data_IF_204824884825
#
_entry.id   IF_204824884825
#
_cell.length_a   1.000
_cell.length_b   1.000
_cell.length_c   1.000
_cell.angle_alpha   90.00
_cell.angle_beta   90.00
_cell.angle_gamma   90.00
#
_symmetry.space_group_name_H-M   'P 1'
#
loop_
_entity.id
_entity.type
_entity.pdbx_description
1 polymer ?
#
# COMPACT_ATOMS: atom_id res chain seq x y z
N UNK A 1 -26.94 -30.11 -21.22
CA UNK A 1 -25.75 -29.26 -20.14
C UNK A 1 -24.95 -29.03 -20.44
N UNK A 2 -24.49 -27.64 -20.88
CA UNK A 2 -23.15 -27.20 -20.75
C UNK A 2 -21.91 -27.20 -20.18
N UNK A 3 -20.97 -27.53 -20.40
CA UNK A 3 -19.25 -27.84 -19.96
C UNK A 3 -18.97 -25.83 -20.01
N UNK A 4 -18.21 -26.11 -18.71
CA UNK A 4 -17.35 -24.79 -18.58
C UNK A 4 -16.01 -24.74 -19.57
N UNK A 5 -16.17 -23.98 -19.87
CA UNK A 5 -15.28 -23.53 -21.32
C UNK A 5 -13.52 -23.53 -20.41
N UNK A 6 -12.98 -24.21 -21.40
CA UNK A 6 -11.13 -23.45 -21.48
C UNK A 6 -10.87 -22.48 -21.17
N UNK A 7 -10.68 -21.59 -20.44
CA UNK A 7 -9.70 -20.74 -19.92
C UNK A 7 -8.05 -20.17 -19.88
N UNK A 8 -7.27 -19.32 -20.70
CA UNK A 8 -6.27 -19.36 -20.12
C UNK A 8 -6.18 -18.40 -19.81
N UNK A 9 -5.40 -18.81 -18.20
CA UNK A 9 -5.12 -17.37 -17.49
C UNK A 9 -3.77 -16.80 -17.40
N UNK A 10 -2.79 -17.22 -17.91
CA UNK A 10 -1.66 -16.66 -18.36
C UNK A 10 -1.32 -15.47 -18.48
N UNK A 11 -2.44 -15.09 -19.64
CA UNK A 11 -2.44 -14.04 -19.85
C UNK A 11 -3.08 -12.58 -19.60
N UNK A 12 -3.97 -13.06 -18.26
CA UNK A 12 -4.34 -12.19 -17.23
C UNK A 12 -3.46 -10.98 -16.33
N UNK A 13 -3.39 -10.21 -16.36
CA UNK A 13 -2.36 -8.99 -15.30
C UNK A 13 -3.06 -9.80 -13.80
N UNK A 14 -2.28 -9.21 -12.95
CA UNK A 14 -1.94 -9.90 -11.69
C UNK A 14 -3.80 -9.37 -11.02
N UNK A 15 -3.77 -8.35 -11.15
CA UNK A 15 -5.10 -7.65 -10.82
C UNK A 15 -6.51 -7.91 -11.53
N UNK A 16 -6.38 -8.20 -12.91
CA UNK A 16 -7.35 -9.05 -13.83
C UNK A 16 -7.87 -10.98 -13.37
N UNK A 17 -6.32 -11.20 -13.16
CA UNK A 17 -6.41 -12.77 -12.45
C UNK A 17 -7.00 -12.55 -10.88
N UNK A 18 -7.19 -11.86 -10.00
CA UNK A 18 -6.99 -11.71 -8.81
C UNK A 18 -8.78 -11.42 -8.83
N UNK A 19 -9.35 -10.49 -9.71
CA UNK A 19 -10.79 -10.69 -10.05
C UNK A 19 -11.43 -11.82 -10.31
N UNK A 20 -10.81 -11.67 -11.53
CA UNK A 20 -11.41 -13.72 -11.87
C UNK A 20 -11.81 -14.94 -11.25
N UNK A 21 -10.45 -14.73 -10.14
CA UNK A 21 -10.78 -15.98 -9.02
C UNK A 21 -11.34 -15.64 -8.21
N UNK A 22 -11.98 -14.11 -7.59
CA UNK A 22 -13.08 -13.05 -6.63
C UNK A 22 -14.35 -13.87 -7.46
N UNK A 23 -14.55 -13.51 -8.64
CA UNK A 23 -15.20 -13.41 -8.99
C UNK A 23 -15.70 -15.13 -9.37
N UNK A 24 -14.91 -15.75 -9.58
CA UNK A 24 -15.11 -17.45 -8.96
C UNK A 24 -15.68 -17.50 -8.04
N UNK A 25 -14.70 -17.61 -6.83
CA UNK A 25 -15.23 -17.45 -5.57
C UNK A 25 -16.89 -17.26 -4.82
N UNK A 26 -17.53 -15.81 -5.85
CA UNK A 26 -18.73 -15.52 -5.61
C UNK A 26 -19.57 -16.38 -6.22
N UNK A 27 -19.43 -17.05 -7.17
CA UNK A 27 -20.17 -17.56 -8.42
C UNK A 27 -20.48 -19.48 -6.97
N UNK A 28 -19.32 -19.71 -6.45
CA UNK A 28 -19.47 -21.05 -5.76
C UNK A 28 -20.10 -20.52 -4.66
N UNK A 29 -20.31 -19.34 -4.02
CA UNK A 29 -20.92 -19.45 -2.62
C UNK A 29 -22.25 -18.98 -2.73
N UNK A 30 -22.62 -19.07 -4.24
CA UNK A 30 -24.22 -19.06 -4.63
C UNK A 30 -24.53 -20.07 -4.69
N UNK A 31 -24.13 -21.02 -5.40
CA UNK A 31 -23.71 -22.16 -5.77
C UNK A 31 -23.96 -22.99 -4.94
N UNK A 32 -23.06 -22.75 -3.99
CA UNK A 32 -22.76 -23.41 -2.29
C UNK A 32 -21.36 -24.77 -3.06
N UNK A 33 -20.39 -25.01 -2.62
CA UNK A 33 -19.43 -25.64 -2.50
C UNK A 33 -19.84 -27.41 -2.76
N UNK A 34 -20.59 -27.73 -2.11
CA UNK A 34 -21.55 -29.01 -1.96
C UNK A 34 -22.32 -29.35 -3.22
N UNK A 35 -23.34 -28.61 -3.58
CA UNK A 35 -23.95 -28.82 -4.34
C UNK A 35 -23.22 -28.77 -6.10
N UNK A 36 -21.76 -28.41 -6.34
CA UNK A 36 -20.96 -28.62 -6.71
C UNK A 36 -19.78 -29.52 -6.55
N UNK A 37 -19.86 -30.27 -5.83
CA UNK A 37 -19.04 -31.26 -5.57
C UNK A 37 -17.79 -31.24 -5.21
N UNK A 38 -17.59 -29.60 -5.35
CA UNK A 38 -15.78 -29.31 -4.62
C UNK A 38 -15.33 -28.97 -3.59
N UNK A 39 -16.42 -29.11 -2.49
CA UNK A 39 -16.13 -28.93 -0.84
C UNK A 39 -14.83 -28.42 -0.19
N UNK A 40 -14.09 -30.05 -0.96
CA UNK A 40 -12.37 -29.73 -0.85
C UNK A 40 -11.56 -29.06 -0.98
N UNK A 41 -11.58 -28.82 -2.74
CA UNK A 41 -11.40 -27.95 -3.24
C UNK A 41 -11.03 -26.08 -3.55
N UNK A 42 -12.61 -26.08 -2.86
CA UNK A 42 -13.00 -24.85 -2.58
C UNK A 42 -12.48 -23.97 -1.15
N UNK A 43 -12.18 -24.60 -0.09
CA UNK A 43 -11.21 -24.62 1.09
C UNK A 43 -9.88 -24.48 0.79
N UNK A 44 -9.38 -24.99 -0.44
CA UNK A 44 -7.67 -25.17 -0.54
C UNK A 44 -7.63 -23.46 -1.37
N UNK A 45 -8.76 -23.56 -2.50
CA UNK A 45 -9.07 -22.42 -3.13
C UNK A 45 -9.17 -21.29 -2.68
N UNK A 46 -9.60 -20.77 -1.33
CA UNK A 46 -10.19 -20.09 -0.25
C UNK A 46 -8.28 -19.33 -0.09
N UNK A 47 -7.76 -20.65 1.04
CA UNK A 47 -6.79 -20.18 1.39
C UNK A 47 -5.28 -19.91 0.23
N UNK A 48 -5.60 -19.71 -0.89
CA UNK A 48 -4.90 -20.02 -1.99
C UNK A 48 -5.17 -18.43 -2.78
N UNK A 49 -6.43 -17.89 -2.44
CA UNK A 49 -7.00 -16.47 -2.79
C UNK A 49 -6.30 -15.48 -1.80
N UNK A 50 -6.27 -15.96 -0.20
CA UNK A 50 -6.55 -15.07 0.64
C UNK A 50 -4.52 -14.74 0.45
N UNK A 51 -4.23 -15.71 0.16
CA UNK A 51 -2.17 -15.76 -0.06
C UNK A 51 -2.30 -14.82 -1.55
N UNK A 52 -3.07 -15.27 -2.76
CA UNK A 52 -2.99 -14.35 -3.68
C UNK A 52 -3.33 -12.51 -3.08
N UNK A 53 -4.24 -12.18 -2.49
CA UNK A 53 -4.44 -11.20 -1.81
C UNK A 53 -3.77 -10.57 -1.18
N UNK A 54 -3.22 -11.07 -0.36
CA UNK A 54 -1.71 -10.75 0.44
C UNK A 54 -0.16 -10.22 -0.37
N UNK A 55 -0.20 -11.04 -1.67
CA UNK A 55 0.89 -11.32 -2.12
C UNK A 55 0.86 -9.43 -3.37
N UNK A 56 -0.62 -9.78 -3.87
CA UNK A 56 -0.73 -8.13 -4.73
C UNK A 56 -0.60 -7.29 -3.79
N UNK A 57 -0.91 -6.85 -2.26
CA UNK A 57 -0.89 -5.74 -1.62
C UNK A 57 0.39 -5.58 -1.74
N UNK A 58 1.62 -6.40 -1.20
CA UNK A 58 2.89 -6.24 -1.20
C UNK A 58 3.51 -5.72 -2.67
N UNK A 59 3.07 -6.06 -3.44
CA UNK A 59 3.63 -5.62 -5.11
C UNK A 59 3.29 -4.36 -5.13
N UNK A 60 1.68 -3.64 -4.59
CA UNK A 60 1.88 -2.48 -4.85
C UNK A 60 2.77 -1.11 -3.76
N UNK A 61 3.10 -1.99 -3.41
CA UNK A 61 4.45 -1.16 -2.02
C UNK A 61 3.20 -0.25 -1.07
N UNK A 62 3.41 0.54 -0.32
CA UNK A 62 2.99 1.59 0.75
C UNK A 62 2.33 3.01 0.02
N UNK A 63 1.51 2.92 -0.15
CA UNK A 63 1.00 4.31 -0.38
C UNK A 63 1.37 5.65 0.49
N UNK A 64 2.06 5.30 1.60
CA UNK A 64 2.25 5.88 2.53
C UNK A 64 3.53 6.23 2.70
N UNK A 65 4.53 5.24 1.56
CA UNK A 65 6.01 6.08 1.01
C UNK A 65 6.28 7.28 0.94
N UNK A 66 5.12 7.92 -0.06
CA UNK A 66 6.13 8.92 -0.50
C UNK A 66 5.29 10.18 0.22
N UNK A 67 4.31 9.45 1.15
CA UNK A 67 3.81 10.77 2.19
C UNK A 67 5.05 11.02 3.39
N UNK A 68 5.39 9.83 3.96
CA UNK A 68 6.31 9.67 4.99
C UNK A 68 8.00 10.63 4.49
N UNK A 69 8.06 10.04 3.11
CA UNK A 69 9.31 11.15 2.58
C UNK A 69 9.31 12.47 2.29
N UNK A 70 7.70 13.15 2.16
CA UNK A 70 7.30 14.59 2.16
C UNK A 70 7.40 15.71 3.56
N UNK A 71 6.76 14.40 4.23
CA UNK A 71 6.62 14.83 5.83
C UNK A 71 8.31 14.83 6.60
N UNK A 72 9.07 14.10 6.18
CA UNK A 72 10.65 13.88 6.59
C UNK A 72 11.07 14.62 6.22
N UNK A 73 10.84 15.42 4.50
CA UNK A 73 11.47 16.84 4.34
C UNK A 73 10.51 18.02 4.94
N UNK A 74 10.08 18.08 5.22
CA UNK A 74 8.74 19.23 5.81
C UNK A 74 9.93 19.52 7.04
N UNK A 75 9.80 18.26 8.13
CA UNK A 75 10.29 18.68 9.92
C UNK A 75 11.71 19.47 9.19
N UNK A 76 12.58 18.42 8.22
CA UNK A 76 13.90 18.89 8.04
C UNK A 76 14.44 20.62 7.97
N UNK A 77 12.91 20.78 6.90
CA UNK A 77 13.05 21.95 6.80
C UNK A 77 12.79 23.44 7.85
N UNK A 78 11.45 22.95 8.42
CA UNK A 78 11.14 23.65 9.35
C UNK A 78 12.28 24.09 10.50
N UNK A 79 13.09 22.44 10.89
CA UNK A 79 14.11 22.68 11.56
C UNK A 79 15.23 23.39 11.24
N UNK A 80 15.76 23.54 9.43
CA UNK A 80 17.08 24.10 9.14
C UNK A 80 16.40 25.84 9.47
N UNK A 81 15.08 26.06 9.33
CA UNK A 81 14.52 27.34 9.23
C UNK A 81 14.72 27.88 10.70
N UNK A 82 14.55 27.47 11.64
CA UNK A 82 14.18 27.74 13.41
C UNK A 82 16.12 27.79 13.28
N UNK A 83 16.97 26.69 13.53
CA UNK A 83 18.27 26.86 13.75
C UNK A 83 18.95 28.06 12.98
N UNK A 84 18.12 28.38 11.39
CA UNK A 84 19.29 29.57 10.60
C UNK A 84 18.42 30.79 11.23
N UNK A 85 17.79 30.97 11.77
CA UNK A 85 16.83 32.15 12.67
C UNK A 85 17.67 32.55 13.53
N UNK A 86 17.73 31.37 14.58
CA UNK A 86 18.73 31.56 15.88
C UNK A 86 19.91 31.79 15.35
N UNK A 87 20.98 31.38 14.57
CA UNK A 87 21.99 31.51 14.54
C UNK A 87 22.26 33.06 13.44
N UNK A 88 21.45 33.73 12.77
CA UNK A 88 21.47 34.93 12.75
C UNK A 88 20.99 35.73 13.34
N UNK A 89 19.95 35.54 14.45
CA UNK A 89 19.68 36.48 15.75
C UNK A 89 20.77 36.25 17.06
N UNK A 90 21.77 36.01 16.60
CA UNK A 90 23.52 35.73 17.68
C UNK A 90 23.96 37.19 17.25
N UNK A 91 23.25 37.63 16.27
CA UNK A 91 24.08 39.33 15.67
C UNK A 91 23.54 40.36 15.99
N UNK A 92 22.38 40.01 16.67
CA UNK A 92 20.93 41.03 16.61
C UNK A 92 21.87 42.23 16.94
N UNK A 93 21.77 43.56 16.59
CA UNK A 93 22.00 44.73 17.59
C UNK A 93 21.11 45.25 18.33
N UNK A 94 19.73 44.21 19.04
CA UNK A 94 19.50 44.46 20.09
C UNK A 94 19.68 43.44 20.83
N UNK A 95 19.71 43.65 22.20
CA UNK A 95 20.89 42.69 23.17
C UNK A 95 20.36 41.81 23.55
N UNK A 96 19.09 41.73 23.73
CA UNK A 96 18.10 40.72 24.42
C UNK A 96 17.71 39.88 23.78
N UNK A 97 17.86 40.21 22.34
CA UNK A 97 17.40 39.26 21.14
C UNK A 97 18.70 38.61 21.30
N UNK A 98 20.10 39.22 21.08
CA UNK A 98 21.51 38.55 20.91
C UNK A 98 21.36 37.53 22.43
N UNK A 99 21.51 37.62 23.47
CA UNK A 99 21.56 37.12 24.55
C UNK A 99 20.23 36.03 24.69
N UNK A 100 19.01 36.37 24.25
CA UNK A 100 18.05 34.80 23.73
C UNK A 100 18.07 33.90 23.03
N UNK A 101 19.00 34.76 21.50
CA UNK A 101 19.41 33.46 20.87
C UNK A 101 20.59 32.87 21.08
N UNK A 102 21.38 32.95 21.76
CA UNK A 102 22.58 32.48 22.73
C UNK A 102 22.23 31.15 23.25
N UNK A 103 21.48 31.96 24.27
CA UNK A 103 20.58 30.84 25.16
C UNK A 103 20.30 29.34 24.18
N UNK A 104 19.01 30.14 23.39
CA UNK A 104 18.62 28.98 22.23
C UNK A 104 19.36 27.89 21.33
N UNK A 105 20.84 28.86 20.92
CA UNK A 105 21.53 28.27 20.32
C UNK A 105 22.42 27.19 20.76
N UNK A 106 22.88 27.05 22.33
CA UNK A 106 23.13 26.18 22.98
C UNK A 106 22.15 25.32 23.27
N UNK A 107 20.83 25.38 23.71
CA UNK A 107 20.05 24.28 23.53
C UNK A 107 20.01 23.52 22.69
N UNK A 108 19.70 24.23 21.38
CA UNK A 108 19.36 23.42 19.86
C UNK A 108 20.70 22.47 19.77
N UNK A 109 21.96 23.12 20.05
CA UNK A 109 23.24 22.64 19.47
C UNK A 109 23.55 21.01 20.37
N UNK A 110 22.73 20.85 21.56
CA UNK A 110 22.81 19.41 22.48
C UNK A 110 22.28 18.58 21.59
N UNK A 111 21.17 18.72 21.04
CA UNK A 111 20.42 17.77 19.94
C UNK A 111 21.30 17.16 18.72
N UNK A 112 22.37 18.21 18.59
CA UNK A 112 23.65 17.79 17.39
C UNK A 112 22.72 18.13 15.76
N UNK A 113 22.85 17.24 14.69
CA UNK A 113 22.11 17.65 13.38
C UNK A 113 21.08 16.72 13.37
N UNK A 114 19.94 17.08 13.21
CA UNK A 114 18.60 16.04 13.00
C UNK A 114 18.51 15.38 12.09
N UNK A 115 19.12 16.35 11.10
CA UNK A 115 18.60 16.12 9.39
C UNK A 115 19.75 14.26 9.14
N UNK A 116 20.22 14.46 10.10
CA UNK A 116 20.96 13.04 9.86
C UNK A 116 20.91 11.86 10.49
N UNK A 117 19.99 11.87 11.23
CA UNK A 117 19.26 11.04 12.45
C UNK A 117 18.52 10.04 11.34
N UNK A 118 18.43 8.63 12.32
CA UNK A 118 16.97 7.77 11.94
C UNK A 118 15.79 8.52 11.81
N UNK A 119 14.69 7.89 11.06
CA UNK A 119 13.12 8.26 11.52
C UNK A 119 12.74 8.33 13.00
N UNK A 120 13.66 7.65 13.75
CA UNK A 120 13.26 7.23 15.18
C UNK A 120 13.70 7.90 15.92
N UNK A 121 15.17 8.35 15.90
CA UNK A 121 15.99 8.95 16.75
C UNK A 121 15.92 10.50 15.89
N UNK A 122 15.48 11.06 14.83
CA UNK A 122 15.26 12.19 14.74
C UNK A 122 13.78 12.70 15.11
N UNK A 123 12.79 11.94 15.52
CA UNK A 123 11.16 11.56 15.69
C UNK A 123 11.70 12.19 17.38
N UNK A 124 12.11 10.95 18.09
CA UNK A 124 12.64 11.33 19.87
C UNK A 124 13.58 12.84 19.77
N UNK A 125 14.80 12.85 19.03
CA UNK A 125 14.93 14.16 19.43
C UNK A 125 14.71 15.68 19.16
N UNK A 126 13.61 15.82 17.96
CA UNK A 126 12.28 16.30 17.72
C UNK A 126 11.32 17.15 18.74
N UNK A 127 11.05 15.81 19.07
CA UNK A 127 9.86 15.61 20.39
C UNK A 127 10.71 16.33 22.00
N UNK A 128 11.85 16.39 21.93
CA UNK A 128 12.19 16.13 23.05
C UNK A 128 12.80 17.98 22.88
N UNK A 129 13.53 18.50 21.77
CA UNK A 129 13.84 19.59 21.19
C UNK A 129 12.69 20.60 21.49
N UNK A 130 11.46 20.72 21.30
CA UNK A 130 10.34 20.81 21.40
C UNK A 130 9.40 21.05 22.32
N UNK A 131 10.07 20.12 23.55
CA UNK A 131 9.72 20.04 25.02
C UNK A 131 10.65 21.05 25.63
N UNK A 132 11.85 21.42 24.97
CA UNK A 132 12.78 21.98 26.20
C UNK A 132 12.44 23.50 24.97
N UNK A 133 11.87 23.56 23.91
CA UNK A 133 11.79 25.11 23.59
C UNK A 133 10.58 25.62 23.95
N UNK A 134 9.24 25.34 24.17
CA UNK A 134 8.18 24.97 25.15
C UNK A 134 7.78 25.21 26.42
N UNK A 135 9.11 24.89 27.32
CA UNK A 135 9.19 25.22 28.83
C UNK A 135 8.97 26.38 29.66
N UNK A 136 8.95 26.67 30.55
CA UNK A 136 9.05 27.47 31.28
C UNK A 136 10.39 28.64 31.04
N UNK A 137 11.12 28.05 30.61
CA UNK A 137 12.72 28.14 30.63
C UNK A 137 13.29 29.28 29.40
N UNK A 138 12.94 28.34 28.33
CA UNK A 138 13.27 29.04 27.15
C UNK A 138 11.39 29.35 26.23
N UNK A 139 10.53 29.31 26.40
CA UNK A 139 9.83 29.70 25.69
C UNK A 139 9.51 31.77 26.17
N UNK A 140 9.86 32.09 26.63
CA UNK A 140 10.06 33.49 27.07
C UNK A 140 10.80 34.15 25.93
N UNK A 141 12.41 32.84 25.47
CA UNK A 141 13.35 33.32 24.47
C UNK A 141 12.86 33.17 23.14
N UNK A 142 11.81 32.00 23.14
CA UNK A 142 11.92 31.48 21.56
C UNK A 142 11.02 32.50 21.22
N UNK A 143 9.79 33.18 22.06
CA UNK A 143 8.93 34.37 21.66
C UNK A 143 9.59 36.07 21.25
N UNK A 144 10.67 36.29 22.19
CA UNK A 144 11.37 37.64 21.91
C UNK A 144 11.80 36.94 20.50
N UNK A 145 12.51 36.28 19.79
CA UNK A 145 12.98 36.01 18.68
C UNK A 145 11.77 35.51 17.57
N UNK A 146 11.01 35.57 17.80
CA UNK A 146 9.64 35.25 17.00
C UNK A 146 9.38 34.21 16.33
N UNK A 147 10.44 33.08 17.26
CA UNK A 147 9.83 31.59 16.09
C UNK A 147 9.01 30.72 16.99
N UNK A 148 7.86 31.14 17.75
CA UNK A 148 7.06 30.54 18.54
C UNK A 148 6.36 29.78 17.76
N UNK A 149 6.01 30.09 16.37
CA UNK A 149 4.65 29.76 15.58
C UNK A 149 5.39 28.93 15.03
N UNK A 150 7.15 28.99 14.46
CA UNK A 150 8.22 27.50 13.60
C UNK A 150 8.22 26.49 14.82
N UNK A 151 8.04 26.55 16.49
CA UNK A 151 8.37 25.86 17.12
C UNK A 151 6.75 24.65 17.45
N UNK A 152 5.66 25.72 17.13
CA UNK A 152 4.89 24.49 17.21
C UNK A 152 4.33 23.87 15.63
N UNK A 153 4.53 24.73 14.76
CA UNK A 153 4.81 23.97 13.24
C UNK A 153 5.60 22.71 13.70
N UNK A 154 6.74 22.55 13.65
CA UNK A 154 7.90 21.99 13.95
C UNK A 154 7.30 20.48 15.01
N UNK A 155 6.31 20.98 15.83
CA UNK A 155 5.83 19.76 16.70
C UNK A 155 4.42 19.09 15.55
N UNK A 156 3.52 19.84 15.11
CA UNK A 156 2.55 19.09 14.44
C UNK A 156 3.14 18.36 13.12
N UNK A 157 3.91 18.97 12.89
CA UNK A 157 4.74 18.07 11.97
C UNK A 157 5.67 16.70 12.15
N UNK A 158 6.46 16.96 13.09
CA UNK A 158 7.01 15.61 13.94
C UNK A 158 5.55 14.48 14.37
N UNK A 159 4.81 15.06 14.83
CA UNK A 159 3.46 14.14 15.78
C UNK A 159 2.86 13.57 14.31
N UNK A 160 2.62 14.65 13.44
CA UNK A 160 1.64 13.75 12.06
C UNK A 160 3.10 12.86 10.99
N UNK A 161 3.90 12.60 11.36
CA UNK A 161 5.16 11.61 10.92
C UNK A 161 5.03 10.54 11.58
N UNK A 162 5.34 10.60 12.77
CA UNK A 162 4.88 9.87 13.94
C UNK A 162 3.81 8.82 13.09
N UNK A 163 2.31 9.72 13.23
CA UNK A 163 1.40 8.80 12.57
C UNK A 163 1.48 8.03 11.34
N UNK A 164 1.51 9.23 10.81
CA UNK A 164 2.01 8.26 9.29
C UNK A 164 3.27 7.36 9.28
N UNK A 165 4.05 6.90 9.65
CA UNK A 165 5.10 6.03 9.73
C UNK A 165 4.34 4.90 10.43
N UNK A 166 3.91 4.81 11.38
CA UNK A 166 2.94 4.12 12.41
C UNK A 166 2.05 3.22 11.01
N UNK A 167 1.30 4.11 10.57
CA UNK A 167 0.45 3.73 9.43
C UNK A 167 1.16 2.52 8.33
N UNK A 168 1.92 4.02 8.04
CA UNK A 168 2.80 2.49 6.86
C UNK A 168 3.67 1.27 7.53
N UNK A 169 3.86 1.47 8.68
CA UNK A 169 4.29 0.02 9.50
C UNK A 169 3.14 -1.06 9.50
N UNK A 170 2.40 -0.19 10.33
CA UNK A 170 1.22 -1.43 10.06
C UNK A 170 0.58 -1.83 8.93
N UNK A 171 0.67 -1.28 8.12
CA UNK A 171 0.79 -2.05 6.55
C UNK A 171 1.69 -2.82 5.91
N UNK A 172 2.85 -2.50 6.30
CA UNK A 172 4.06 -3.41 6.29
C UNK A 172 3.68 -4.56 7.40
N UNK A 173 3.32 -4.69 7.99
CA UNK A 173 3.38 -5.48 9.18
C UNK A 173 2.20 -6.66 8.97
N UNK A 174 1.37 -6.18 8.14
CA UNK A 174 0.04 -7.27 8.14
C UNK A 174 0.47 -7.99 6.17
N UNK A 175 1.39 -7.79 5.67
CA UNK A 175 1.83 -8.73 4.44
C UNK A 175 3.02 -9.38 4.55
N UNK A 176 2.39 -10.98 4.16
CA UNK A 176 2.84 -11.98 3.96
C UNK A 176 4.17 -12.09 2.65
N UNK A 177 5.39 -12.78 3.17
CA UNK A 177 6.30 -12.60 1.89
C UNK A 177 5.84 -13.69 0.79
N UNK A 178 4.97 -13.68 0.44
CA UNK A 178 4.39 -14.54 -0.87
C UNK A 178 4.46 -13.47 -1.94
N UNK A 179 5.27 -14.01 -3.43
CA UNK A 179 5.27 -13.22 -4.15
C UNK A 179 4.56 -13.32 -5.13
N UNK A 180 3.88 -12.24 -6.05
CA UNK A 180 2.43 -12.90 -6.67
C UNK A 180 2.42 -14.00 -8.05
N UNK A 181 4.17 -14.39 -8.65
CA UNK A 181 4.02 -15.42 -9.26
C UNK A 181 3.25 -16.64 -9.01
N UNK A 182 4.23 -16.71 -7.15
CA UNK A 182 4.38 -17.95 -6.68
C UNK A 182 3.11 -18.40 -6.33
N UNK A 183 2.24 -17.61 -5.70
CA UNK A 183 0.70 -17.49 -5.31
C UNK A 183 0.04 -18.25 -6.59
N UNK A 184 0.24 -17.76 -8.17
CA UNK A 184 -0.54 -17.98 -8.82
C UNK A 184 -0.55 -19.15 -9.20
N UNK A 185 0.40 -19.73 -9.28
CA UNK A 185 1.25 -21.36 -9.84
C UNK A 185 0.21 -22.25 -8.92
N UNK A 186 -0.11 -21.82 -7.60
CA UNK A 186 -0.49 -22.49 -6.77
C UNK A 186 -2.14 -22.83 -7.02
N UNK A 187 -2.51 -21.45 -6.94
CA UNK A 187 -4.29 -21.35 -7.20
C UNK A 187 -4.80 -21.55 -8.88
N UNK A 188 -4.12 -21.88 -9.58
CA UNK A 188 -4.28 -21.97 -11.06
C UNK A 188 -4.68 -23.30 -10.91
N UNK A 189 -3.73 -23.80 -10.61
CA UNK A 189 -4.37 -25.82 -10.70
C UNK A 189 -5.32 -26.02 -9.74
N UNK A 190 -5.12 -25.18 -8.81
CA UNK A 190 -6.54 -25.41 -7.65
C UNK A 190 -7.84 -25.32 -8.73
N UNK A 191 -8.14 -23.96 -9.40
CA UNK A 191 -9.02 -23.46 -10.32
C UNK A 191 -9.26 -24.83 -11.24
N UNK A 192 -8.39 -25.30 -12.10
CA UNK A 192 -8.47 -26.16 -12.94
C UNK A 192 -9.05 -27.63 -12.38
N UNK A 193 -8.63 -27.93 -11.10
CA UNK A 193 -9.03 -29.11 -10.69
C UNK A 193 -10.64 -28.95 -10.59
N UNK A 194 -11.02 -27.79 -9.68
CA UNK A 194 -12.47 -27.39 -10.12
C UNK A 194 -13.03 -27.42 -10.87
N UNK A 195 -12.82 -26.99 -11.86
CA UNK A 195 -13.22 -26.98 -13.61
C UNK A 195 -13.96 -28.30 -13.65
N UNK A 196 -12.54 -29.03 -14.07
CA UNK A 196 -12.61 -30.02 -14.11
C UNK A 196 -13.61 -31.43 -13.59
N UNK A 197 -13.64 -31.34 -12.18
CA UNK A 197 -14.66 -32.10 -10.76
C UNK A 197 -15.85 -31.62 -11.49
N UNK A 198 -16.29 -30.31 -12.10
CA UNK A 198 -17.43 -30.22 -12.37
C UNK A 198 -17.73 -30.48 -13.79
N UNK A 199 -17.13 -30.28 -14.44
CA UNK A 199 -16.91 -30.89 -16.09
C UNK A 199 -17.33 -32.27 -15.75
N UNK A 200 -16.96 -33.26 -14.88
CA UNK A 200 -17.18 -34.77 -14.48
C UNK A 200 -18.50 -34.68 -14.11
N UNK A 201 -18.75 -34.51 -13.73
CA UNK A 201 -20.36 -34.91 -12.43
C UNK A 201 -21.26 -34.33 -13.60
N UNK A 202 -21.30 -33.44 -14.54
CA UNK A 202 -21.76 -33.14 -15.97
C UNK A 202 -21.50 -34.41 -17.01
N UNK A 203 -21.02 -34.71 -17.44
CA UNK A 203 -20.81 -35.86 -18.72
C UNK A 203 -21.09 -37.10 -18.25
N UNK A 204 -20.95 -37.16 -16.56
CA UNK A 204 -21.53 -38.31 -16.24
C UNK A 204 -23.05 -38.57 -15.81
N UNK A 205 -23.89 -37.69 -16.32
CA UNK A 205 -24.93 -37.32 -15.85
C UNK A 205 -25.42 -37.28 -14.00
N UNK A 206 -24.07 -36.81 -13.89
CA UNK A 206 -24.39 -37.06 -11.82
C UNK A 206 -24.52 -35.46 -11.46
N UNK A 207 -24.82 -34.47 -12.51
CA UNK A 207 -24.83 -32.87 -11.70
C UNK A 207 -26.30 -32.95 -10.70
N UNK A 208 -25.64 -31.92 -9.88
CA UNK A 208 -27.20 -31.42 -9.00
C UNK A 208 -27.71 -30.30 -9.80
N UNK A 209 -29.18 -30.28 -9.54
CA UNK A 209 -29.72 -28.77 -9.60
C UNK A 209 -29.04 -27.74 -9.17
N UNK A 210 -28.97 -26.93 -10.09
CA UNK A 210 -28.03 -25.61 -9.62
C UNK A 210 -27.06 -25.49 -10.19
N UNK A 211 -26.26 -26.85 -10.54
CA UNK A 211 -24.68 -26.24 -11.40
C UNK A 211 -25.05 -25.78 -12.58
N UNK A 212 -25.99 -26.02 -13.60
CA UNK A 212 -26.25 -25.59 -14.84
C UNK A 212 -26.26 -23.93 -14.82
N UNK A 213 -26.90 -23.36 -13.77
CA UNK A 213 -26.88 -21.98 -13.73
C UNK A 213 -25.83 -21.15 -13.69
N UNK A 214 -24.53 -22.38 -12.29
CA UNK A 214 -23.29 -21.88 -12.39
C UNK A 214 -22.70 -21.99 -13.34
N UNK A 215 -22.67 -23.03 -14.12
CA UNK A 215 -22.00 -23.06 -15.13
C UNK A 215 -22.02 -22.14 -16.61
N UNK A 216 -23.61 -21.73 -16.81
CA UNK A 216 -24.03 -20.75 -17.62
C UNK A 216 -23.65 -19.41 -17.50
N UNK A 217 -23.48 -19.09 -16.08
CA UNK A 217 -23.01 -17.91 -15.40
C UNK A 217 -21.41 -17.86 -15.42
N UNK A 218 -20.61 -18.48 -15.30
CA UNK A 218 -19.05 -18.78 -15.40
C UNK A 218 -18.52 -18.72 -17.01
N UNK A 219 -19.74 -19.25 -17.71
CA UNK A 219 -19.14 -19.02 -19.07
C UNK A 219 -19.09 -17.57 -19.34
N UNK A 220 -20.33 -16.98 -19.34
CA UNK A 220 -20.02 -15.14 -19.45
C UNK A 220 -19.34 -14.78 -19.13
N UNK A 221 -18.80 -15.26 -17.59
CA UNK A 221 -17.80 -14.56 -17.35
C UNK A 221 -16.10 -14.65 -18.13
N UNK A 222 -16.07 -16.06 -18.55
CA UNK A 222 -14.64 -16.48 -19.48
C UNK A 222 -14.88 -15.70 -20.51
N UNK A 223 -16.06 -15.50 -21.28
CA UNK A 223 -16.72 -14.63 -22.37
C UNK A 223 -16.06 -13.48 -21.90
N UNK A 224 -16.38 -12.36 -21.58
CA UNK A 224 -16.19 -11.10 -20.76
C UNK A 224 -14.63 -11.04 -20.71
N UNK A 225 -13.89 -11.43 -19.72
CA UNK A 225 -12.26 -11.70 -19.85
C UNK A 225 -11.60 -12.07 -21.22
N UNK A 226 -12.05 -12.95 -22.42
CA UNK A 226 -11.76 -13.34 -23.64
C UNK A 226 -11.66 -12.41 -24.50
N UNK A 227 -13.10 -11.78 -24.06
CA UNK A 227 -13.38 -10.49 -24.81
C UNK A 227 -12.71 -8.80 -24.75
N UNK A 228 -12.01 -8.86 -23.10
CA UNK A 228 -11.36 -7.79 -22.84
C UNK A 228 -9.69 -8.65 -23.21
N UNK A 229 -9.39 -9.24 -23.36
CA UNK A 229 -8.13 -10.23 -23.69
C UNK A 229 -7.48 -9.74 -25.36
N UNK A 230 -9.01 -10.00 -25.86
CA UNK A 230 -8.90 -9.48 -27.64
C UNK A 230 -8.94 -8.27 -27.94
N UNK A 231 -9.65 -7.44 -27.37
CA UNK A 231 -9.45 -5.78 -27.66
C UNK A 231 -8.00 -5.29 -27.07
N UNK A 232 -8.00 -5.80 -25.86
CA UNK A 232 -6.05 -5.37 -25.52
C UNK A 232 -5.20 -5.77 -26.67
N UNK A 233 -5.34 -7.20 -27.22
CA UNK A 233 -4.12 -7.46 -28.04
C UNK A 233 -4.30 -7.29 -29.43
N UNK A 234 -5.46 -6.61 -29.86
CA UNK A 234 -5.99 -5.89 -31.10
C UNK A 234 -5.73 -4.13 -31.15
N UNK A 235 -5.39 -3.63 -29.74
CA UNK A 235 -4.78 -2.37 -29.66
C UNK A 235 -3.18 -2.54 -30.04
N UNK A 236 -2.60 -3.26 -29.45
CA UNK A 236 -0.93 -3.64 -29.04
C UNK A 236 -0.90 -3.97 -30.57
N UNK A 237 -1.16 -4.94 -31.29
CA UNK A 237 -1.12 -4.95 -32.77
C UNK A 237 -1.38 -4.02 -33.83
N UNK A 238 -2.20 -2.12 -33.81
CA UNK A 238 -2.59 -1.38 -34.10
C UNK A 238 -0.81 -0.41 -33.29
N UNK A 239 -0.47 -0.46 -32.37
CA UNK A 239 0.60 0.41 -32.17
C UNK A 239 1.56 -0.29 -32.51
N UNK A 240 2.15 -1.51 -32.84
CA UNK A 240 3.21 -2.06 -33.12
C UNK A 240 3.58 -2.20 -35.03
N UNK A 241 2.08 -1.74 -35.53
CA UNK A 241 1.84 -1.61 -36.58
C UNK A 241 2.53 0.24 -37.24
N UNK A 242 1.96 1.13 -35.97
CA UNK A 242 2.21 2.68 -36.19
C UNK A 242 3.69 2.79 -36.19
N UNK A 243 4.45 2.19 -35.54
CA UNK A 243 5.91 2.47 -34.94
C UNK A 243 6.88 1.86 -35.69
N UNK A 244 6.35 0.62 -36.63
CA UNK A 244 6.93 0.25 -37.78
C UNK A 244 6.95 1.20 -39.20
N UNK A 245 5.71 2.24 -39.06
CA UNK A 245 5.99 2.86 -40.28
C UNK A 245 6.51 4.36 -40.41
N UNK A 246 7.24 4.32 -38.91
CA UNK A 246 8.24 5.75 -38.75
C UNK A 246 9.42 5.60 -38.76
#
# INVERSE_FOLDING_TARGET
MNLIQNFNLIYLRNNEHYQFMTDVKTLIEAATSETLGITVQYAAFGDALGSLDSALRVEQGSNKSAEVYQLDKLRDTTWSAIRGRVNATVRSPVEAEEESARKLKRVISLYGNMRKMSYNEESAALTNLVGDLQNETYSPHVDLIGITTWVAMLKEQNEHFQTVLNQRNTELAGRLNADVRSTRLIIDPIYKQMVKRINATITLDMAAEGVETFVNELNEKIKYYQTQLAIRAGRNSKEEAVDEEV
#
